data_IF_910677754825
#
_entry.id   IF_910677754825
#
_cell.length_a   1.000
_cell.length_b   1.000
_cell.length_c   1.000
_cell.angle_alpha   90.00
_cell.angle_beta   90.00
_cell.angle_gamma   90.00
#
_symmetry.space_group_name_H-M   'P 1'
#
loop_
_entity.id
_entity.type
_entity.pdbx_description
1 polymer ?
#
# COMPACT_ATOMS: atom_id res chain seq x y z
N UNK A 1 26.74 15.27 -40.12
CA UNK A 1 25.26 16.10 -39.14
C UNK A 1 23.79 15.01 -38.90
N UNK A 2 23.95 14.10 -38.35
CA UNK A 2 22.81 13.08 -38.08
C UNK A 2 23.05 12.24 -37.12
N UNK A 3 23.75 12.64 -35.96
CA UNK A 3 23.37 12.02 -34.26
C UNK A 3 22.93 12.72 -33.06
N UNK A 4 22.10 13.93 -33.59
CA UNK A 4 21.49 14.66 -32.53
C UNK A 4 20.04 14.27 -32.37
N UNK A 5 19.29 14.07 -32.93
CA UNK A 5 18.01 13.68 -32.60
C UNK A 5 17.56 12.47 -32.12
N UNK A 6 18.25 11.44 -31.57
CA UNK A 6 17.76 10.55 -30.80
C UNK A 6 17.37 10.40 -28.98
N UNK A 7 18.46 11.44 -28.98
CA UNK A 7 18.80 11.54 -27.24
C UNK A 7 17.27 12.61 -26.67
N UNK A 8 16.67 12.96 -27.50
CA UNK A 8 15.39 14.22 -27.00
C UNK A 8 14.31 13.22 -27.16
N UNK A 9 13.51 11.77 -27.79
CA UNK A 9 13.05 11.41 -27.93
C UNK A 9 12.66 10.65 -26.58
N UNK A 10 14.19 9.89 -26.09
CA UNK A 10 14.32 9.18 -24.97
C UNK A 10 14.07 9.66 -23.35
N UNK A 11 14.28 11.16 -23.79
CA UNK A 11 13.61 12.08 -22.19
C UNK A 11 12.23 12.26 -22.26
N UNK A 12 11.87 12.87 -23.43
CA UNK A 12 9.92 12.72 -23.70
C UNK A 12 9.04 11.47 -23.56
N UNK A 13 9.75 10.05 -23.85
CA UNK A 13 9.44 9.26 -23.77
C UNK A 13 9.47 9.12 -21.52
N UNK A 14 10.64 8.95 -21.47
CA UNK A 14 10.91 8.68 -19.66
C UNK A 14 10.06 9.97 -18.96
N UNK A 15 9.87 11.03 -19.18
CA UNK A 15 9.10 11.97 -18.73
C UNK A 15 7.81 11.86 -18.65
N UNK A 16 7.35 11.42 -19.66
CA UNK A 16 5.65 11.18 -19.75
C UNK A 16 5.57 9.70 -19.40
N UNK A 17 6.16 8.78 -19.02
CA UNK A 17 6.53 7.54 -18.27
C UNK A 17 6.13 7.96 -16.81
N UNK A 18 7.22 9.06 -16.24
CA UNK A 18 7.62 9.08 -14.79
C UNK A 18 6.13 10.21 -14.72
N UNK A 19 5.43 10.76 -15.71
CA UNK A 19 4.19 11.74 -15.26
C UNK A 19 2.83 10.74 -14.76
N UNK A 20 2.83 10.01 -15.75
CA UNK A 20 1.71 8.67 -15.97
C UNK A 20 1.52 7.43 -14.28
N UNK A 21 3.02 7.31 -14.64
CA UNK A 21 3.06 6.60 -12.94
C UNK A 21 2.58 7.13 -11.37
N UNK A 22 3.17 8.54 -11.77
CA UNK A 22 2.92 9.70 -10.32
C UNK A 22 0.93 9.88 -10.56
N UNK A 23 0.38 10.53 -11.39
CA UNK A 23 -0.65 10.37 -11.73
C UNK A 23 -1.69 9.17 -11.35
N UNK A 24 -1.54 8.10 -11.71
CA UNK A 24 -1.84 7.17 -11.43
C UNK A 24 -2.33 6.17 -9.71
N UNK A 25 -1.37 6.86 -9.20
CA UNK A 25 -1.26 7.50 -7.68
C UNK A 25 -2.06 7.94 -7.02
N UNK A 26 -1.93 9.22 -7.52
CA UNK A 26 -2.68 10.19 -7.06
C UNK A 26 -4.54 10.34 -7.49
N UNK A 27 -4.82 9.18 -8.07
CA UNK A 27 -6.22 9.01 -8.52
C UNK A 27 -7.27 8.32 -7.78
N UNK A 28 -6.41 7.91 -6.79
CA UNK A 28 -7.02 6.74 -5.15
C UNK A 28 -7.05 7.32 -4.40
N UNK A 29 -8.56 7.35 -4.05
CA UNK A 29 -8.27 7.94 -2.29
C UNK A 29 -7.59 7.11 -1.61
N UNK A 30 -6.44 7.75 -0.29
CA UNK A 30 -5.50 6.94 0.47
C UNK A 30 -5.95 6.42 1.89
N UNK A 31 -5.61 5.84 2.41
CA UNK A 31 -5.64 5.39 3.87
C UNK A 31 -5.54 6.54 4.55
N UNK A 32 -6.31 7.06 5.41
CA UNK A 32 -6.34 8.12 6.20
C UNK A 32 -4.77 7.83 7.11
N UNK A 33 -4.27 8.70 7.61
CA UNK A 33 -3.05 8.59 8.48
C UNK A 33 -2.39 10.10 9.13
N UNK A 34 -2.19 9.89 9.92
CA UNK A 34 -1.44 11.52 10.65
C UNK A 34 0.13 10.92 11.02
N UNK A 35 1.08 11.63 10.07
CA UNK A 35 2.72 11.74 10.47
C UNK A 35 2.47 12.33 11.92
N UNK A 36 3.34 11.85 12.35
CA UNK A 36 3.80 12.48 13.88
C UNK A 36 5.38 13.03 13.76
N UNK A 37 6.09 12.07 13.13
CA UNK A 37 7.11 11.95 12.96
C UNK A 37 7.75 11.85 11.54
N UNK A 38 8.82 12.68 10.63
CA UNK A 38 9.40 12.52 9.60
C UNK A 38 11.04 12.51 9.86
N UNK A 39 11.56 11.38 9.75
CA UNK A 39 13.22 11.06 9.34
C UNK A 39 13.36 10.59 7.86
N UNK A 40 13.70 11.65 7.03
CA UNK A 40 14.24 10.95 5.13
C UNK A 40 13.04 10.39 5.35
N UNK A 41 13.40 8.76 4.58
CA UNK A 41 12.15 8.11 4.43
C UNK A 41 11.70 7.22 5.21
N UNK A 42 12.15 7.27 7.09
CA UNK A 42 11.24 6.67 7.57
C UNK A 42 10.28 8.11 8.26
N UNK A 43 9.50 7.31 8.91
CA UNK A 43 8.30 7.90 9.74
C UNK A 43 7.62 7.05 10.73
N UNK A 44 7.29 8.27 11.73
CA UNK A 44 5.99 7.71 12.23
C UNK A 44 4.72 8.04 12.18
N UNK A 45 3.67 7.07 12.24
CA UNK A 45 2.09 7.47 11.68
C UNK A 45 1.86 7.08 12.34
N UNK A 46 0.16 7.58 12.82
CA UNK A 46 -1.30 6.87 13.29
C UNK A 46 -1.89 6.64 12.56
N UNK A 47 -2.40 5.72 12.31
CA UNK A 47 -3.57 5.68 11.77
C UNK A 47 -4.76 5.07 12.47
N UNK A 48 -5.95 5.73 11.90
CA UNK A 48 -7.58 5.69 12.57
C UNK A 48 -7.95 4.25 12.49
N UNK A 49 -8.68 4.22 12.90
CA UNK A 49 -9.72 2.65 12.90
C UNK A 49 -10.25 2.86 11.39
N UNK A 50 -9.81 1.65 10.42
CA UNK A 50 -9.94 1.28 8.89
C UNK A 50 -10.92 0.25 9.09
N UNK A 51 -12.03 0.49 8.32
CA UNK A 51 -13.06 -0.35 7.70
C UNK A 51 -12.04 -1.14 6.17
N UNK A 52 -11.46 -2.57 6.57
CA UNK A 52 -11.13 -3.45 5.45
C UNK A 52 -11.87 -4.27 4.64
N UNK A 53 -11.68 -4.82 3.80
CA UNK A 53 -11.99 -5.78 2.61
C UNK A 53 -11.08 -6.60 2.47
N UNK A 54 -10.76 -8.02 3.23
CA UNK A 54 -9.59 -8.96 3.71
C UNK A 54 -9.65 -10.22 2.79
N UNK A 55 -8.79 -11.03 2.73
CA UNK A 55 -8.67 -12.28 1.61
C UNK A 55 -7.16 -12.90 1.97
N UNK A 56 -7.15 -14.10 1.80
CA UNK A 56 -5.73 -14.77 2.33
C UNK A 56 -4.86 -14.12 0.96
N UNK A 57 -3.85 -14.10 1.82
CA UNK A 57 -2.41 -14.14 1.06
C UNK A 57 -1.79 -15.28 -0.10
N UNK A 58 -2.19 -14.99 -1.44
CA UNK A 58 -1.98 -16.65 -2.26
C UNK A 58 -0.46 -15.98 -2.73
N UNK A 59 0.22 -17.08 -3.46
CA UNK A 59 1.88 -17.08 -4.22
C UNK A 59 1.29 -16.21 -5.53
N UNK A 60 0.33 -16.20 -5.87
CA UNK A 60 -0.39 -15.46 -7.50
C UNK A 60 -1.11 -14.18 -7.19
N UNK A 61 -1.60 -13.53 -8.28
CA UNK A 61 -2.47 -12.58 -7.88
C UNK A 61 -3.95 -12.89 -7.65
N UNK A 62 -4.46 -14.56 -7.40
CA UNK A 62 -5.58 -14.61 -7.44
C UNK A 62 -6.21 -13.70 -6.23
N UNK A 63 -5.83 -13.67 -5.18
CA UNK A 63 -5.82 -12.72 -3.74
C UNK A 63 -6.56 -11.08 -3.77
N UNK A 64 -5.61 -10.63 -4.98
CA UNK A 64 -5.69 -9.09 -5.37
C UNK A 64 -7.34 -9.19 -6.34
N UNK A 65 -7.44 -10.23 -7.20
CA UNK A 65 -8.60 -10.62 -8.40
C UNK A 65 -9.93 -11.12 -7.28
N UNK A 66 -9.79 -11.32 -6.15
CA UNK A 66 -10.88 -11.31 -5.24
C UNK A 66 -11.47 -10.39 -4.50
N UNK A 67 -10.58 -9.69 -4.21
CA UNK A 67 -10.74 -8.31 -3.44
C UNK A 67 -11.32 -7.37 -5.10
N UNK A 68 -10.68 -7.02 -6.24
CA UNK A 68 -10.89 -6.69 -7.30
C UNK A 68 -12.21 -6.89 -7.59
N UNK A 69 -12.85 -8.49 -7.63
CA UNK A 69 -14.11 -8.56 -7.82
C UNK A 69 -15.10 -8.10 -7.15
N UNK A 70 -15.03 -8.14 -5.75
CA UNK A 70 -15.83 -7.92 -4.43
C UNK A 70 -15.86 -5.97 -4.54
N UNK A 71 -15.19 -5.31 -5.11
CA UNK A 71 -15.57 -4.14 -5.33
C UNK A 71 -16.08 -3.61 -6.19
N UNK A 72 -15.71 -4.42 -7.69
CA UNK A 72 -16.58 -4.00 -8.82
C UNK A 72 -17.84 -4.69 -8.99
N UNK A 73 -18.82 -4.97 -7.70
CA UNK A 73 -20.15 -5.31 -7.47
C UNK A 73 -20.06 -6.80 -7.79
N UNK A 74 -19.19 -7.48 -7.11
CA UNK A 74 -18.72 -9.06 -6.75
C UNK A 74 -19.45 -9.12 -4.94
N UNK A 75 -20.11 -8.15 -4.64
CA UNK A 75 -20.69 -7.45 -3.38
C UNK A 75 -22.80 -8.33 -2.94
N UNK A 76 -23.39 -8.09 -2.09
CA UNK A 76 -24.81 -8.41 -2.07
C UNK A 76 -25.49 -7.62 -2.82
N UNK A 77 -24.99 -6.03 -2.16
CA UNK A 77 -25.39 -5.00 -3.00
C UNK A 77 -25.88 -4.77 -4.80
N UNK A 78 -24.67 -5.10 -5.10
CA UNK A 78 -24.02 -5.13 -6.68
C UNK A 78 -23.58 -3.78 -6.72
N UNK A 79 -22.92 -3.17 -5.26
CA UNK A 79 -22.71 -2.05 -5.89
C UNK A 79 -21.11 -1.89 -6.03
N UNK A 80 -20.66 -0.77 -6.71
CA UNK A 80 -19.16 -0.65 -7.19
C UNK A 80 -18.44 0.56 -5.85
N UNK A 81 -17.59 -0.10 -5.33
CA UNK A 81 -16.75 0.78 -4.37
C UNK A 81 -15.46 0.58 -4.94
N UNK A 82 -14.91 2.67 -4.96
CA UNK A 82 -13.38 2.96 -5.45
C UNK A 82 -12.55 1.98 -4.40
N UNK A 83 -11.44 2.17 -6.08
CA UNK A 83 -10.45 1.10 -5.05
C UNK A 83 -9.76 2.62 -4.05
N UNK A 84 -8.71 1.97 -3.28
CA UNK A 84 -7.83 3.36 -2.66
C UNK A 84 -6.51 2.01 -2.40
N UNK A 85 -5.70 3.42 -2.13
CA UNK A 85 -4.21 2.62 -1.74
C UNK A 85 -3.92 2.76 -0.59
N UNK A 86 -2.84 2.72 -0.04
CA UNK A 86 -2.31 1.15 -0.18
C UNK A 86 -3.18 -0.03 0.08
N UNK A 87 -2.72 -1.27 -0.88
CA UNK A 87 -3.45 -2.44 -0.25
C UNK A 87 -2.08 -3.08 0.69
N UNK A 88 -2.77 -3.28 1.72
CA UNK A 88 -1.60 -3.70 2.89
C UNK A 88 -1.90 -5.20 2.87
N UNK A 89 -0.55 -5.64 3.34
CA UNK A 89 -0.66 -7.00 3.45
C UNK A 89 0.00 -7.25 5.08
N UNK A 90 -1.38 -7.86 5.59
CA UNK A 90 -1.19 -7.93 7.45
C UNK A 90 -1.32 -9.03 7.54
N UNK A 91 -0.93 -10.02 9.00
CA UNK A 91 -1.69 -11.08 9.50
C UNK A 91 -1.42 -12.51 8.47
N UNK A 92 -0.89 -12.13 7.19
CA UNK A 92 -0.95 -13.54 5.94
C UNK A 92 -2.26 -13.68 5.28
N UNK A 93 -3.11 -12.30 5.39
CA UNK A 93 -4.18 -11.42 4.71
C UNK A 93 -3.69 -9.93 3.63
N UNK A 94 -4.19 -10.20 2.44
CA UNK A 94 -3.97 -8.86 1.51
C UNK A 94 -5.49 -8.02 2.42
N UNK A 95 -5.34 -6.89 1.92
CA UNK A 95 -6.26 -6.06 2.35
C UNK A 95 -6.35 -4.61 1.40
N UNK A 96 -7.75 -4.18 1.08
CA UNK A 96 -8.09 -3.54 0.46
C UNK A 96 -8.94 -2.28 1.65
N UNK A 97 -8.30 -1.09 1.91
CA UNK A 97 -9.37 0.04 2.15
C UNK A 97 -10.62 0.16 2.21
N UNK A 98 -11.97 0.40 2.50
CA UNK A 98 -12.96 0.84 1.94
C UNK A 98 -12.85 2.19 1.79
N UNK A 99 -13.31 2.97 1.18
CA UNK A 99 -13.63 4.41 1.29
C UNK A 99 -14.41 4.90 1.94
N UNK A 100 -14.20 6.23 2.42
CA UNK A 100 -14.66 7.02 3.34
C UNK A 100 -16.20 7.23 3.06
N UNK A 101 -17.00 7.50 1.62
CA UNK A 101 -18.14 7.12 0.91
C UNK A 101 -18.52 5.96 1.23
N UNK A 102 -17.85 4.83 1.54
CA UNK A 102 -18.42 3.16 2.03
C UNK A 102 -18.42 2.86 2.46
N UNK A 103 -17.84 3.57 3.82
CA UNK A 103 -17.37 2.95 5.43
C UNK A 103 -18.20 2.80 6.04
N UNK A 104 -20.01 3.62 5.75
CA UNK A 104 -20.64 3.75 7.14
C UNK A 104 -22.09 2.90 6.67
N UNK A 105 -21.89 2.56 5.31
CA UNK A 105 -22.81 1.18 4.67
C UNK A 105 -21.61 0.19 3.78
N UNK A 106 -20.68 -0.27 4.14
CA UNK A 106 -19.73 -1.45 3.38
C UNK A 106 -20.75 -2.76 2.69
N UNK A 107 -20.74 -2.29 1.62
CA UNK A 107 -21.76 -4.06 1.23
C UNK A 107 -21.00 -5.31 1.76
N UNK A 108 -21.84 -6.48 1.71
CA UNK A 108 -21.36 -7.38 2.46
C UNK A 108 -20.71 -8.60 1.50
N UNK A 109 -19.66 -9.05 1.54
CA UNK A 109 -19.05 -9.55 0.74
C UNK A 109 -20.08 -10.68 -0.16
N UNK A 110 -20.41 -11.16 -1.69
CA UNK A 110 -21.29 -12.11 -2.08
C UNK A 110 -19.97 -13.35 -1.50
N UNK A 111 -19.09 -13.50 -1.71
CA UNK A 111 -17.74 -14.94 -1.92
C UNK A 111 -17.42 -14.76 -0.13
N UNK A 112 -17.42 -16.04 0.25
CA UNK A 112 -17.16 -16.61 1.50
C UNK A 112 -15.63 -16.51 1.34
N UNK A 113 -14.72 -16.17 0.72
CA UNK A 113 -13.27 -15.82 0.59
C UNK A 113 -12.83 -14.57 0.70
N UNK A 114 -14.07 -13.53 0.97
CA UNK A 114 -13.68 -12.13 1.48
C UNK A 114 -14.13 -11.81 2.39
N UNK A 115 -13.24 -11.21 3.27
CA UNK A 115 -14.76 -10.54 4.64
C UNK A 115 -14.10 -9.07 4.57
N UNK A 116 -15.33 -8.36 5.44
CA UNK A 116 -15.06 -7.36 5.66
C UNK A 116 -14.56 -7.26 7.24
N UNK A 117 -13.07 -6.46 7.61
CA UNK A 117 -12.65 -6.28 9.02
C UNK A 117 -12.34 -4.93 9.27
N UNK A 118 -11.92 -5.24 10.62
CA UNK A 118 -11.34 -3.51 11.12
C UNK A 118 -10.13 -3.59 11.59
N UNK A 119 -9.31 -2.40 10.90
CA UNK A 119 -8.26 -2.53 11.28
C UNK A 119 -7.92 -1.45 12.61
N UNK A 120 -8.15 -1.99 13.77
CA UNK A 120 -7.97 -1.14 15.13
C UNK A 120 -7.00 -0.22 14.67
N UNK A 121 -7.35 1.19 15.39
CA UNK A 121 -6.12 2.07 15.44
C UNK A 121 -4.99 1.92 15.78
N UNK A 122 -3.88 2.44 15.39
CA UNK A 122 -2.45 1.95 15.91
C UNK A 122 -1.51 3.10 15.41
N UNK A 123 -0.55 3.33 16.12
CA UNK A 123 0.65 3.94 16.22
C UNK A 123 1.82 2.79 15.02
N UNK A 124 2.25 3.49 14.31
CA UNK A 124 3.56 2.30 13.51
C UNK A 124 4.64 3.35 12.84
N UNK A 125 6.08 2.71 13.27
CA UNK A 125 7.34 3.16 12.66
C UNK A 125 6.71 2.55 11.19
N UNK A 126 7.21 3.50 10.48
CA UNK A 126 6.92 3.53 8.65
C UNK A 126 8.46 3.36 8.13
N UNK A 127 9.02 2.73 6.88
CA UNK A 127 10.02 3.21 6.09
C UNK A 127 9.58 2.85 4.51
N UNK A 128 9.79 4.09 3.92
CA UNK A 128 9.58 3.71 2.39
C UNK A 128 10.64 3.53 1.85
N UNK A 129 10.36 2.72 0.71
CA UNK A 129 11.33 2.39 -0.01
C UNK A 129 11.03 2.36 -2.07
N UNK A 130 11.72 2.00 -2.39
CA UNK A 130 11.36 1.64 -4.18
C UNK A 130 12.14 0.74 -4.05
N UNK A 131 11.52 -0.23 -5.74
CA UNK A 131 11.81 -1.43 -6.15
C UNK A 131 11.12 -2.37 -6.47
N UNK A 132 11.41 -3.28 -7.61
CA UNK A 132 10.31 -3.99 -7.83
C UNK A 132 9.91 -5.59 -6.26
N UNK A 133 8.71 -6.11 -6.75
CA UNK A 133 9.24 -6.87 -5.51
C UNK A 133 9.03 -8.37 -5.13
N UNK A 134 10.64 -7.85 -5.59
CA UNK A 134 11.73 -9.20 -5.54
C UNK A 134 11.83 -9.37 -3.93
N UNK A 135 11.51 -10.09 -3.45
CA UNK A 135 11.35 -11.64 -2.08
C UNK A 135 12.86 -10.93 -1.72
N UNK A 136 13.49 -10.55 -1.73
CA UNK A 136 14.69 -9.80 -0.78
C UNK A 136 15.15 -8.63 -0.42
N UNK A 137 13.81 -7.66 -1.20
CA UNK A 137 13.89 -6.03 -0.80
C UNK A 137 12.91 -5.77 0.46
N UNK A 138 12.36 -6.80 0.91
CA UNK A 138 10.94 -6.61 1.84
C UNK A 138 12.15 -6.62 2.85
N UNK A 139 12.28 -7.74 3.40
CA UNK A 139 13.17 -8.14 4.74
C UNK A 139 14.58 -7.34 5.01
N UNK A 140 15.15 -6.73 3.53
CA UNK A 140 15.85 -5.70 3.83
C UNK A 140 15.74 -4.09 4.14
N UNK A 141 14.54 -4.05 4.02
CA UNK A 141 13.44 -2.53 4.18
C UNK A 141 13.29 -2.83 5.92
N UNK A 142 12.76 -4.11 5.87
CA UNK A 142 12.51 -4.58 7.61
C UNK A 142 13.27 -4.45 8.61
N UNK A 143 14.66 -4.83 8.06
CA UNK A 143 15.84 -4.68 8.72
C UNK A 143 16.10 -3.19 9.01
N UNK A 144 16.29 -2.36 7.91
CA UNK A 144 16.89 -0.75 8.20
C UNK A 144 15.38 0.09 9.11
N UNK A 145 14.51 0.04 9.25
CA UNK A 145 13.46 0.10 9.93
C UNK A 145 13.46 -0.71 11.45
N UNK A 146 14.34 -1.52 11.45
CA UNK A 146 14.49 -2.12 12.88
C UNK A 146 15.32 -1.16 13.40
N UNK A 147 16.36 -1.11 12.95
CA UNK A 147 17.81 -0.46 13.11
C UNK A 147 17.31 0.96 13.09
N UNK A 148 16.56 2.15 12.59
CA UNK A 148 16.38 3.03 12.84
C UNK A 148 15.12 3.39 13.94
N UNK A 149 14.63 2.53 14.08
CA UNK A 149 13.46 2.36 15.44
C UNK A 149 14.65 2.34 16.88
N UNK A 150 15.70 1.63 16.82
CA UNK A 150 16.47 1.19 17.72
C UNK A 150 17.13 2.34 17.97
N UNK A 151 17.77 3.35 17.25
CA UNK A 151 18.39 4.49 17.10
C UNK A 151 17.48 5.66 17.63
N UNK A 152 16.52 5.46 17.40
CA UNK A 152 14.74 6.39 17.95
C UNK A 152 14.25 6.00 19.20
N UNK A 153 14.81 4.95 20.24
CA UNK A 153 14.20 4.78 21.23
C UNK A 153 12.52 4.06 20.61
N UNK A 154 12.71 3.36 19.79
CA UNK A 154 11.19 3.08 19.19
C UNK A 154 10.95 1.70 19.96
N UNK A 155 9.82 1.17 20.44
CA UNK A 155 9.79 -0.12 21.26
C UNK A 155 8.26 -0.81 19.85
N UNK A 156 8.77 -2.22 19.66
CA UNK A 156 7.81 -3.07 18.80
C UNK A 156 6.53 -3.30 19.52
N UNK A 157 5.59 -3.33 19.10
CA UNK A 157 4.23 -3.04 19.83
C UNK A 157 3.32 -4.21 19.00
N UNK A 158 3.66 -5.19 17.59
CA UNK A 158 2.93 -6.09 17.20
C UNK A 158 3.93 -6.71 15.87
N UNK A 159 3.07 -7.36 14.99
CA UNK A 159 4.06 -8.42 13.75
C UNK A 159 4.03 -7.07 12.42
N UNK A 160 5.25 -7.22 12.03
CA UNK A 160 5.27 -6.02 11.10
C UNK A 160 4.56 -6.91 9.79
N UNK A 161 3.88 -5.40 8.79
CA UNK A 161 3.21 -5.64 7.93
C UNK A 161 3.85 -4.56 6.62
N UNK A 162 3.36 -4.82 5.23
CA UNK A 162 3.78 -4.00 4.11
C UNK A 162 2.48 -3.02 3.78
N UNK A 163 2.49 -2.05 2.65
CA UNK A 163 1.66 -1.22 2.02
C UNK A 163 2.45 -1.36 0.41
N UNK A 164 1.59 -1.46 -0.24
CA UNK A 164 1.99 -1.29 -1.57
C UNK A 164 0.92 -0.02 -2.16
N UNK A 165 1.64 0.73 -3.41
CA UNK A 165 0.85 2.00 -3.76
C UNK A 165 0.46 1.34 -5.01
N UNK A 166 1.44 1.24 -5.69
CA UNK A 166 1.57 1.06 -7.40
C UNK A 166 1.17 -0.48 -7.99
N UNK A 167 0.82 -0.04 -9.05
CA UNK A 167 -0.05 -1.26 -10.20
C UNK A 167 1.76 -2.34 -10.09
N UNK A 168 1.25 -3.36 -10.78
CA UNK A 168 2.25 -4.38 -11.33
C UNK A 168 3.19 -3.52 -12.79
N UNK A 169 2.17 -2.89 -13.49
CA UNK A 169 3.11 -2.07 -14.72
C UNK A 169 3.92 -0.83 -14.17
N UNK A 170 4.00 -0.63 -12.98
CA UNK A 170 4.66 0.87 -12.72
C UNK A 170 6.12 0.06 -12.86
N UNK A 171 7.50 1.31 -13.37
CA UNK A 171 8.68 0.59 -13.59
C UNK A 171 9.02 0.57 -12.06
N UNK A 172 9.70 -0.60 -11.14
CA UNK A 172 10.09 -1.07 -10.15
C UNK A 172 10.93 0.18 -9.54
N UNK A 173 11.61 1.12 -9.87
CA UNK A 173 12.46 2.26 -9.51
C UNK A 173 12.15 3.08 -9.15
N UNK A 174 10.44 2.93 -9.41
CA UNK A 174 9.33 4.55 -9.47
C UNK A 174 8.23 3.76 -8.55
N UNK A 175 8.42 2.61 -7.75
CA UNK A 175 6.78 2.02 -7.32
C UNK A 175 7.65 2.78 -5.58
N UNK A 176 6.54 2.83 -5.01
CA UNK A 176 6.34 2.91 -3.72
C UNK A 176 5.87 1.95 -2.57
N UNK A 177 6.86 1.60 -1.69
CA UNK A 177 6.78 0.14 -0.91
C UNK A 177 6.85 0.62 0.16
N UNK A 178 6.36 0.33 1.48
CA UNK A 178 6.68 0.65 2.73
C UNK A 178 6.33 -0.55 3.62
N UNK A 179 7.24 -0.86 4.55
CA UNK A 179 7.20 -1.90 5.94
C UNK A 179 7.21 -0.67 6.86
N UNK A 180 6.24 -1.76 7.85
CA UNK A 180 5.61 -1.14 8.82
C UNK A 180 5.82 -1.97 9.69
N UNK A 181 5.88 -1.45 11.22
CA UNK A 181 5.77 -2.02 12.46
C UNK A 181 4.99 -1.13 13.68
N UNK A 182 3.97 -1.98 14.04
CA UNK A 182 3.26 -1.47 15.36
C UNK A 182 4.40 -1.15 16.21
N UNK A 183 4.17 -0.16 16.79
CA UNK A 183 4.96 0.73 18.04
C UNK A 183 4.29 1.21 19.22
N UNK A 184 4.39 0.82 20.20
CA UNK A 184 3.89 1.65 21.57
C UNK A 184 3.96 2.63 21.72
N UNK A 185 2.79 3.72 22.17
CA UNK A 185 2.31 5.02 22.82
C UNK A 185 3.82 5.10 23.28
N UNK A 186 4.83 6.11 23.19
CA UNK A 186 5.57 6.87 23.84
C UNK A 186 4.90 7.00 25.24
#
# INVERSE_FOLDING_TARGET
MKKLLIVISGLLLSAFGIAACATSRAGYETAPYKVIRTDGDFEVREYPELKIATTSRDKDNSGFMRLFRYIDGGNVAKEKISMTTPVFMVDGKMAFVVPEKNKAATPAPASAQVSVDTMNARRVAVYRYSGSRIKSLEPQALAKLKVWMQQKQLLEAGAPFSAYYDPPWTPGFLRRNEVLIPISPL
#
